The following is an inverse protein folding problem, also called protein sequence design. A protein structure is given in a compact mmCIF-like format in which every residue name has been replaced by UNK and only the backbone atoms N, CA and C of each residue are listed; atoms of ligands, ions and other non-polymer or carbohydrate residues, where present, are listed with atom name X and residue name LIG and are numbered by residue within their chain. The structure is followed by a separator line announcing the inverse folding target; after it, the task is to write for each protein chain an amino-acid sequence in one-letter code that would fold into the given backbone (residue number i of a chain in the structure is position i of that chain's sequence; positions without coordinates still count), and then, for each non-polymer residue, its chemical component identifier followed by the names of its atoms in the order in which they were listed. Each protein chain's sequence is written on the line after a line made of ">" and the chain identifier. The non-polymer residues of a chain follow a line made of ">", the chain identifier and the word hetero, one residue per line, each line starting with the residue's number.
data_IF_840738079420
#
_entry.id   IF_840738079420
#
_cell.length_a   1.000
_cell.length_b   1.000
_cell.length_c   1.000
_cell.angle_alpha   90.00
_cell.angle_beta   90.00
_cell.angle_gamma   90.00
#
_symmetry.space_group_name_H-M   'P 1'
#
loop_
_entity.id
_entity.type
_entity.pdbx_description
1 polymer ?
#
# COMPACT_ATOMS: atom_id res chain seq x y z
N UNK A 1 -11.67 -50.99 -21.86
CA UNK A 1 -10.60 -50.57 -20.73
C UNK A 1 -10.38 -49.21 -21.97
N UNK A 2 -10.56 -49.16 -23.59
CA UNK A 2 -10.13 -48.10 -24.33
C UNK A 2 -11.03 -46.69 -23.72
N UNK A 3 -11.93 -46.81 -23.73
CA UNK A 3 -13.05 -46.33 -23.20
C UNK A 3 -13.31 -45.20 -21.98
N UNK A 4 -12.54 -46.21 -20.96
CA UNK A 4 -12.56 -45.89 -19.70
C UNK A 4 -11.01 -44.57 -19.69
N UNK A 5 -10.66 -45.01 -20.67
CA UNK A 5 -9.26 -44.09 -20.49
C UNK A 5 -9.43 -43.12 -21.06
N UNK A 6 -10.31 -42.76 -22.52
CA UNK A 6 -10.30 -41.60 -22.91
C UNK A 6 -11.67 -41.00 -22.24
N UNK A 7 -12.34 -41.52 -21.10
CA UNK A 7 -13.08 -40.32 -20.52
C UNK A 7 -12.18 -39.96 -19.30
N UNK A 8 -11.46 -40.62 -18.33
CA UNK A 8 -10.67 -40.17 -17.25
C UNK A 8 -10.02 -38.95 -18.22
N UNK A 9 -9.06 -38.97 -19.53
CA UNK A 9 -8.65 -37.57 -19.90
C UNK A 9 -9.23 -36.85 -20.44
N UNK A 10 -10.48 -36.77 -20.64
CA UNK A 10 -11.16 -35.96 -21.10
C UNK A 10 -11.75 -34.83 -20.02
N UNK A 11 -12.10 -35.93 -18.38
CA UNK A 11 -12.27 -35.21 -17.27
C UNK A 11 -11.02 -34.44 -16.76
N UNK A 12 -10.41 -34.99 -17.02
CA UNK A 12 -8.41 -33.98 -16.91
C UNK A 12 -8.45 -33.05 -17.25
N UNK A 13 -8.81 -33.25 -18.71
CA UNK A 13 -8.91 -32.17 -19.88
C UNK A 13 -9.35 -30.72 -19.39
N UNK A 14 -10.78 -31.31 -18.87
CA UNK A 14 -11.93 -30.38 -18.54
C UNK A 14 -11.82 -29.81 -17.38
N UNK A 15 -11.36 -30.65 -16.24
CA UNK A 15 -10.76 -30.34 -15.16
C UNK A 15 -9.54 -28.87 -15.08
N UNK A 16 -8.23 -28.90 -16.11
CA UNK A 16 -7.42 -28.44 -16.03
C UNK A 16 -7.80 -26.92 -16.78
N UNK A 17 -8.83 -26.92 -17.71
CA UNK A 17 -9.47 -25.94 -18.35
C UNK A 17 -10.17 -25.05 -17.49
N UNK A 18 -10.59 -25.61 -16.73
CA UNK A 18 -11.74 -25.13 -15.38
C UNK A 18 -11.11 -24.58 -14.69
N UNK A 19 -9.72 -24.93 -13.96
CA UNK A 19 -8.71 -24.89 -12.85
C UNK A 19 -8.14 -23.56 -13.25
N UNK A 20 -7.72 -23.58 -14.77
CA UNK A 20 -6.80 -22.86 -15.67
C UNK A 20 -7.68 -20.98 -15.54
N UNK A 21 -8.84 -21.50 -16.11
CA UNK A 21 -9.80 -19.98 -16.19
C UNK A 21 -10.35 -19.90 -14.96
N UNK A 22 -10.29 -20.21 -13.55
CA UNK A 22 -10.96 -19.98 -12.50
C UNK A 22 -9.25 -18.70 -11.90
N UNK A 23 -8.46 -19.35 -11.94
CA UNK A 23 -7.14 -18.92 -11.91
C UNK A 23 -6.96 -17.49 -12.60
N UNK A 24 -6.90 -17.54 -13.70
CA UNK A 24 -7.17 -16.55 -14.69
C UNK A 24 -8.23 -15.50 -14.43
N UNK A 25 -9.42 -15.80 -14.26
CA UNK A 25 -10.43 -14.62 -13.77
C UNK A 25 -9.81 -14.19 -12.05
N UNK A 26 -9.31 -14.73 -10.98
CA UNK A 26 -9.00 -14.65 -9.83
C UNK A 26 -7.51 -13.43 -9.98
N UNK A 27 -7.25 -13.43 -10.61
CA UNK A 27 -6.12 -12.63 -11.16
C UNK A 27 -6.70 -11.36 -11.80
N UNK A 28 -7.29 -11.44 -12.80
CA UNK A 28 -8.15 -10.36 -13.23
C UNK A 28 -8.98 -9.43 -12.18
N UNK A 29 -9.66 -10.38 -10.86
CA UNK A 29 -10.67 -10.12 -10.06
C UNK A 29 -9.64 -9.10 -8.82
N UNK A 30 -8.37 -9.71 -8.59
CA UNK A 30 -7.51 -9.11 -7.69
C UNK A 30 -6.98 -8.01 -7.68
N UNK A 31 -6.63 -7.88 -9.20
CA UNK A 31 -5.89 -6.62 -10.22
C UNK A 31 -6.78 -5.67 -10.01
N UNK A 32 -8.29 -5.80 -10.43
CA UNK A 32 -9.34 -4.47 -10.50
C UNK A 32 -9.45 -4.12 -9.12
N UNK A 33 -9.79 -5.04 -8.19
CA UNK A 33 -10.15 -4.55 -7.02
C UNK A 33 -8.68 -3.76 -6.07
N UNK A 34 -7.46 -3.63 -7.19
CA UNK A 34 -6.17 -3.01 -6.66
C UNK A 34 -6.38 -1.68 -7.44
N UNK A 35 -7.22 -1.06 -7.92
CA UNK A 35 -7.22 -0.08 -9.35
C UNK A 35 -7.44 1.31 -8.33
N UNK A 36 -7.10 2.19 -8.28
CA UNK A 36 -7.68 3.26 -7.57
C UNK A 36 -9.22 3.88 -7.94
N UNK A 37 -10.29 3.58 -9.19
CA UNK A 37 -11.19 3.29 -9.32
C UNK A 37 -11.88 2.71 -8.64
N UNK A 38 -11.51 1.32 -8.07
CA UNK A 38 -12.29 0.94 -7.15
C UNK A 38 -11.96 1.21 -5.61
N UNK A 39 -10.45 1.33 -5.57
CA UNK A 39 -10.62 2.23 -4.01
C UNK A 39 -11.59 3.41 -3.90
N UNK A 40 -11.24 3.75 -4.57
CA UNK A 40 -12.09 5.57 -4.51
C UNK A 40 -13.76 4.97 -4.33
N UNK A 41 -14.38 3.68 -5.42
CA UNK A 41 -15.54 3.47 -5.33
C UNK A 41 -16.25 3.66 -3.74
N UNK A 42 -15.45 3.25 -2.79
CA UNK A 42 -16.15 3.31 -1.39
C UNK A 42 -15.29 4.74 -0.68
N UNK A 43 -14.48 5.05 -1.16
CA UNK A 43 -13.56 6.02 -0.50
C UNK A 43 -13.76 7.36 -0.88
N UNK A 44 -14.90 7.66 -1.80
CA UNK A 44 -14.71 8.98 -2.55
C UNK A 44 -14.91 10.00 -1.79
N UNK A 45 -16.13 9.82 -0.32
CA UNK A 45 -16.27 11.50 0.18
C UNK A 45 -15.24 11.36 1.33
N UNK A 46 -13.67 10.48 1.52
CA UNK A 46 -13.37 11.03 2.31
C UNK A 46 -12.01 11.99 2.06
N UNK A 47 -11.62 12.79 2.93
CA UNK A 47 -10.60 13.30 3.14
C UNK A 47 -9.46 12.73 2.77
N UNK A 48 -9.37 11.23 1.99
CA UNK A 48 -7.98 11.29 1.76
C UNK A 48 -7.95 10.62 0.21
N UNK A 49 -9.16 11.03 -0.73
CA UNK A 49 -8.94 11.10 -1.39
C UNK A 49 -7.90 12.49 -2.04
N UNK A 50 -7.22 11.78 -3.16
CA UNK A 50 -6.08 12.40 -3.49
C UNK A 50 -6.63 13.79 -4.45
N UNK A 51 -6.81 14.56 -4.43
CA UNK A 51 -7.54 15.93 -5.19
C UNK A 51 -6.66 17.30 -4.69
N UNK A 52 -5.21 16.64 -3.81
CA UNK A 52 -4.50 17.65 -3.32
C UNK A 52 -3.26 17.72 -4.26
N UNK A 53 -3.39 18.93 -4.73
CA UNK A 53 -1.82 18.69 -5.45
C UNK A 53 -0.45 18.85 -4.78
N UNK A 54 -0.98 18.91 -3.65
CA UNK A 54 0.44 18.71 -2.67
C UNK A 54 0.83 17.25 -2.67
N UNK A 55 0.30 16.55 -2.96
CA UNK A 55 0.86 15.12 -3.01
C UNK A 55 2.05 14.92 -3.81
N UNK A 56 3.41 14.91 -3.50
CA UNK A 56 4.29 14.34 -5.03
C UNK A 56 4.35 13.24 -5.69
N UNK A 57 3.53 12.18 -5.19
CA UNK A 57 3.54 10.55 -5.93
C UNK A 57 2.12 11.10 -7.13
N UNK A 58 1.40 12.30 -6.70
CA UNK A 58 0.80 11.99 -8.07
C UNK A 58 0.84 13.57 -8.64
N UNK A 59 1.44 14.55 -7.92
CA UNK A 59 1.76 15.74 -8.97
C UNK A 59 3.33 15.71 -8.42
N UNK A 60 3.58 15.38 -9.13
CA UNK A 60 5.41 15.89 -9.43
C UNK A 60 6.07 16.66 -10.88
N UNK A 61 7.11 17.04 -11.07
CA UNK A 61 7.56 17.42 -11.57
C UNK A 61 8.34 16.16 -12.79
N UNK A 62 8.26 15.45 -12.53
CA UNK A 62 9.10 14.04 -13.09
C UNK A 62 8.12 13.19 -13.81
N UNK A 63 6.44 13.40 -14.05
CA UNK A 63 5.70 13.17 -14.99
C UNK A 63 4.85 11.70 -14.28
N UNK A 64 5.39 11.48 -12.96
CA UNK A 64 5.66 10.01 -12.66
C UNK A 64 3.80 10.23 -11.52
N UNK A 65 3.23 8.99 -11.96
CA UNK A 65 2.06 8.80 -11.04
C UNK A 65 2.05 7.96 -10.50
N UNK A 66 1.93 7.66 -9.36
CA UNK A 66 1.68 6.25 -8.48
C UNK A 66 0.33 6.02 -8.06
N UNK A 67 0.16 4.75 -8.03
CA UNK A 67 -1.52 4.50 -7.68
C UNK A 67 -1.54 3.87 -5.97
N UNK A 68 -3.19 3.99 -5.57
CA UNK A 68 -3.40 3.27 -4.50
C UNK A 68 -2.68 2.11 -4.31
N UNK A 69 -2.52 1.38 -5.06
CA UNK A 69 -2.01 -0.19 -4.62
C UNK A 69 -0.62 0.06 -4.57
N UNK A 70 -0.22 0.93 -5.37
CA UNK A 70 1.74 0.92 -5.02
C UNK A 70 2.04 1.26 -4.09
N UNK A 71 1.59 1.95 -3.36
CA UNK A 71 2.28 1.90 -1.88
C UNK A 71 1.39 0.93 -0.97
N UNK A 72 0.05 0.72 -1.01
CA UNK A 72 -0.94 -0.02 0.34
C UNK A 72 -0.99 -1.40 -0.16
N UNK A 73 -0.21 -2.05 -0.93
CA UNK A 73 -0.21 -3.22 -1.49
C UNK A 73 1.45 -3.40 -1.90
N UNK A 74 2.27 -3.90 -0.22
CA UNK A 74 3.59 -4.17 -0.52
C UNK A 74 4.00 -5.36 -1.88
N UNK A 75 4.87 -5.63 -2.78
CA UNK A 75 5.17 -6.38 -3.46
C UNK A 75 5.42 -8.06 -3.05
N UNK A 76 5.38 -8.71 -4.48
CA UNK A 76 5.21 -10.09 -4.07
C UNK A 76 3.87 -10.72 -3.65
N UNK A 77 3.76 -11.87 -3.87
CA UNK A 77 2.85 -13.36 -3.77
C UNK A 77 1.67 -12.92 -2.60
N UNK A 78 2.68 -13.03 -1.54
CA UNK A 78 2.35 -13.40 0.23
C UNK A 78 1.74 -12.02 0.39
N UNK A 79 2.09 -10.91 0.52
CA UNK A 79 2.01 -9.52 0.62
C UNK A 79 0.92 -8.92 -0.38
N UNK A 80 0.45 -9.18 -0.93
CA UNK A 80 -0.30 -9.33 -2.02
C UNK A 80 -1.85 -9.74 -1.39
N UNK A 81 -1.66 -10.91 -1.46
CA UNK A 81 -2.64 -12.11 -0.78
C UNK A 81 -3.29 -11.58 0.38
N UNK A 82 -2.34 -11.22 1.69
CA UNK A 82 -2.74 -10.46 2.70
C UNK A 82 -3.20 -8.80 2.79
N UNK A 83 -2.73 -8.06 1.55
CA UNK A 83 -3.51 -6.78 1.59
C UNK A 83 -4.89 -7.16 0.83
N UNK A 84 -5.43 -8.59 0.36
CA UNK A 84 -6.48 -9.06 -0.35
C UNK A 84 -7.32 -9.45 1.05
N UNK A 85 -6.75 -9.87 1.76
CA UNK A 85 -7.26 -10.57 3.30
C UNK A 85 -7.57 -9.62 4.04
N UNK A 86 -6.99 -8.34 4.11
CA UNK A 86 -7.34 -7.12 5.08
C UNK A 86 -8.09 -6.08 4.47
N UNK A 87 -8.28 -6.40 3.10
CA UNK A 87 -9.32 -5.70 2.35
C UNK A 87 -10.95 -5.94 2.32
N UNK A 88 -11.14 -7.23 2.95
CA UNK A 88 -12.23 -7.79 3.19
C UNK A 88 -13.14 -6.91 4.30
N UNK A 89 -12.32 -6.47 5.69
CA UNK A 89 -12.23 -5.70 6.69
C UNK A 89 -12.99 -4.46 6.61
N UNK A 90 -12.61 -3.67 5.38
CA UNK A 90 -13.17 -2.41 4.71
C UNK A 90 -14.42 -2.68 3.89
N UNK A 91 -14.63 -3.43 3.34
CA UNK A 91 -15.69 -3.41 2.36
C UNK A 91 -17.06 -4.33 3.39
N UNK A 92 -16.37 -5.01 4.93
CA UNK A 92 -17.65 -5.16 5.59
C UNK A 92 -17.46 -3.86 6.71
N UNK A 93 -16.96 -3.27 6.31
CA UNK A 93 -17.22 -1.74 7.12
C UNK A 93 -18.15 -1.07 6.64
N UNK A 94 -17.83 -1.21 4.92
CA UNK A 94 -18.95 0.04 4.19
C UNK A 94 -19.94 -0.72 3.62
N UNK A 95 -20.19 -1.85 4.13
CA UNK A 95 -21.70 -2.68 3.74
C UNK A 95 -22.42 -2.31 4.98
N UNK A 96 -21.37 -2.47 6.30
CA UNK A 96 -22.93 -2.10 7.44
C UNK A 96 -22.59 -0.79 8.58
N UNK A 97 -21.06 -0.27 7.88
CA UNK A 97 -21.45 1.38 8.40
C UNK A 97 -21.83 2.31 7.68
N UNK A 98 -22.53 2.76 7.48
CA UNK A 98 -23.26 4.14 6.83
C UNK A 98 -22.83 5.10 6.89
N UNK A 99 -22.07 5.42 7.93
CA UNK A 99 -21.28 6.56 8.20
C UNK A 99 -20.11 6.36 7.54
N UNK A 100 -19.14 4.94 7.24
CA UNK A 100 -17.36 4.94 6.86
C UNK A 100 -17.35 6.01 5.54
N UNK A 101 -18.30 5.96 4.60
CA UNK A 101 -17.70 7.04 3.46
C UNK A 101 -17.79 7.95 4.12
N UNK A 102 -17.81 9.08 5.05
CA UNK A 102 -18.03 10.13 4.98
C UNK A 102 -16.82 10.80 5.71
N UNK A 103 -16.54 12.24 5.80
CA UNK A 103 -15.33 12.82 6.47
C UNK A 103 -15.31 12.73 7.53
N UNK A 104 -16.82 12.78 8.26
CA UNK A 104 -16.74 12.66 9.80
C UNK A 104 -15.89 11.66 10.52
N UNK A 105 -15.98 10.38 9.65
CA UNK A 105 -15.73 9.31 10.43
C UNK A 105 -14.47 9.00 9.78
N UNK A 106 -13.71 9.43 8.71
CA UNK A 106 -12.58 9.37 8.76
C UNK A 106 -11.69 10.64 9.63
N UNK A 107 -12.08 11.64 9.80
CA UNK A 107 -11.39 12.68 10.60
C UNK A 107 -11.23 12.14 12.41
N UNK A 108 -12.59 11.94 12.57
CA UNK A 108 -12.58 10.78 14.06
C UNK A 108 -11.52 9.66 14.19
N UNK A 109 -11.42 8.88 13.23
CA UNK A 109 -10.47 7.91 13.50
C UNK A 109 -9.14 8.12 12.39
N UNK A 110 -8.67 9.17 12.56
CA UNK A 110 -7.78 9.33 11.23
C UNK A 110 -6.61 8.79 12.41
N UNK A 111 -6.20 9.32 13.33
CA UNK A 111 -5.00 9.14 14.14
C UNK A 111 -4.83 7.95 14.33
N UNK A 112 -6.02 6.90 14.44
CA UNK A 112 -5.68 5.34 14.05
C UNK A 112 -4.99 4.56 13.20
N UNK A 113 -6.09 5.01 12.35
CA UNK A 113 -5.97 4.70 10.78
C UNK A 113 -4.56 4.79 10.20
N UNK A 114 -4.13 5.90 10.66
CA UNK A 114 -2.47 6.35 9.97
C UNK A 114 -1.38 5.82 10.75
N UNK A 115 -1.73 5.58 12.62
CA UNK A 115 -0.94 4.25 13.41
C UNK A 115 -1.21 2.96 12.31
N UNK A 116 -2.07 2.55 11.93
CA UNK A 116 -2.49 1.29 11.57
C UNK A 116 -1.82 1.09 10.15
N UNK A 117 -2.13 2.00 9.37
CA UNK A 117 -1.34 2.03 8.27
C UNK A 117 0.21 2.35 7.87
N UNK A 118 1.00 3.19 9.22
CA UNK A 118 2.45 3.29 9.14
C UNK A 118 3.13 2.38 9.65
N UNK A 119 2.18 1.04 10.58
CA UNK A 119 2.47 -0.08 10.77
C UNK A 119 2.66 -1.32 10.28
N UNK A 120 1.56 -0.86 8.90
CA UNK A 120 1.83 -2.18 8.25
C UNK A 120 2.47 -1.96 6.91
N UNK A 121 2.55 -0.55 6.60
CA UNK A 121 3.95 -0.17 5.21
C UNK A 121 5.31 -0.36 6.12
N UNK A 122 5.41 -0.50 7.52
CA UNK A 122 6.58 -0.76 8.02
C UNK A 122 6.72 -2.11 8.40
N UNK A 123 6.21 -3.00 8.65
CA UNK A 123 6.10 -4.51 8.61
C UNK A 123 6.57 -4.96 7.10
N UNK A 124 6.67 -3.92 6.13
CA UNK A 124 6.91 -4.62 4.55
C UNK A 124 8.60 -3.90 5.06
N UNK A 125 9.64 -3.62 5.73
CA UNK A 125 10.73 -3.41 5.69
C UNK A 125 10.68 -2.26 4.16
N UNK A 126 9.66 -1.00 4.13
CA UNK A 126 9.83 -0.33 3.09
C UNK A 126 9.64 -0.58 1.46
N UNK A 127 9.52 -2.37 1.14
CA UNK A 127 9.30 -2.68 0.08
C UNK A 127 9.29 -1.57 -0.72
N UNK A 128 7.55 -1.41 -0.71
CA UNK A 128 6.70 -0.60 -1.89
C UNK A 128 7.50 0.79 -2.10
N UNK A 129 8.79 0.95 -1.20
CA UNK A 129 9.31 2.35 -1.47
C UNK A 129 10.47 2.00 -2.39
N UNK A 130 10.90 0.90 -1.97
CA UNK A 130 12.00 0.40 -2.68
C UNK A 130 11.90 0.23 -3.97
N UNK A 131 10.81 0.02 -4.61
CA UNK A 131 10.64 -0.81 -5.73
C UNK A 131 10.66 0.58 -6.50
N UNK A 132 10.43 1.82 -5.83
CA UNK A 132 10.66 2.79 -7.22
C UNK A 132 11.98 3.50 -6.67
N UNK A 133 12.26 3.42 -5.43
CA UNK A 133 13.65 4.19 -4.76
C UNK A 133 14.56 3.56 -4.48
N UNK A 134 14.70 2.66 -5.60
CA UNK A 134 16.49 1.04 -5.10
C UNK A 134 17.03 1.91 -5.12
N UNK A 135 17.36 3.14 -5.79
CA UNK A 135 18.92 3.65 -5.83
C UNK A 135 19.48 4.48 -4.33
N UNK A 136 18.54 4.29 -3.40
CA UNK A 136 18.62 5.17 -2.33
C UNK A 136 19.39 4.23 -1.18
N UNK A 137 19.88 2.48 -1.76
CA UNK A 137 20.24 1.76 -1.03
C UNK A 137 21.70 1.78 -1.48
N UNK A 138 22.35 1.98 -2.45
CA UNK A 138 23.28 1.96 -3.09
C UNK A 138 24.18 3.25 -3.98
N UNK A 139 22.87 4.33 -4.41
CA UNK A 139 23.59 5.33 -5.42
C UNK A 139 22.40 6.72 -5.05
N UNK A 140 22.88 7.25 -3.89
CA UNK A 140 22.15 8.06 -3.32
C UNK A 140 21.90 9.34 -4.78
N UNK A 141 21.12 10.17 -4.94
CA UNK A 141 20.82 11.10 -5.82
C UNK A 141 21.91 12.23 -5.17
N UNK A 142 22.72 12.57 -6.53
CA UNK A 142 23.58 14.21 -6.74
C UNK A 142 22.89 15.25 -6.19
N UNK A 143 21.54 15.26 -6.09
CA UNK A 143 20.71 16.49 -6.30
C UNK A 143 19.52 16.45 -4.82
N UNK A 144 20.85 15.17 -3.82
CA UNK A 144 20.05 15.50 -3.00
C UNK A 144 20.82 16.48 -1.51
N UNK A 145 19.28 17.15 -0.98
CA UNK A 145 20.47 17.85 -0.32
C UNK A 145 21.59 17.47 1.09
N UNK A 146 22.35 17.94 1.30
CA UNK A 146 23.47 17.65 2.11
C UNK A 146 22.77 16.24 3.02
N UNK A 147 22.41 17.05 4.62
CA UNK A 147 21.62 16.88 5.38
C UNK A 147 20.85 15.12 5.06
N UNK A 148 20.12 15.31 4.24
CA UNK A 148 18.99 14.37 4.01
C UNK A 148 19.96 13.10 3.50
N UNK A 149 21.11 13.37 2.19
CA UNK A 149 22.34 12.61 2.26
C UNK A 149 23.51 11.75 3.19
N UNK A 150 23.01 12.41 4.17
CA UNK A 150 23.87 12.10 5.61
C UNK A 150 23.11 11.35 6.06
N UNK A 151 21.42 11.95 6.54
CA UNK A 151 20.99 10.88 6.94
C UNK A 151 20.62 9.44 6.49
N UNK A 152 20.36 9.61 4.91
CA UNK A 152 20.12 8.31 4.99
C UNK A 152 21.23 7.19 4.86
N UNK A 153 22.55 7.80 4.61
CA UNK A 153 23.69 6.94 4.75
C UNK A 153 23.50 6.04 5.77
N UNK A 154 23.39 6.91 7.16
CA UNK A 154 23.37 6.90 8.65
C UNK A 154 22.34 5.40 8.59
N UNK A 155 21.43 5.75 7.91
CA UNK A 155 20.12 4.90 7.86
C UNK A 155 20.66 3.26 7.58
N UNK A 156 21.46 3.59 6.36
CA UNK A 156 21.66 2.58 5.41
C UNK A 156 22.90 1.64 6.00
N UNK A 157 23.82 2.42 6.97
CA UNK A 157 25.20 1.65 7.76
C UNK A 157 24.42 0.45 8.62
N UNK A 158 23.41 0.74 9.26
CA UNK A 158 22.53 -0.08 9.90
C UNK A 158 22.47 -1.73 9.73
N UNK A 159 22.27 -2.17 10.92
CA UNK A 159 21.69 -3.76 10.63
C UNK A 159 20.35 -3.54 10.04
N UNK A 160 19.57 -4.52 9.29
CA UNK A 160 19.14 -4.75 8.49
C UNK A 160 17.56 -4.61 9.98
N UNK A 161 17.79 -4.59 10.97
CA UNK A 161 17.13 -4.79 12.35
C UNK A 161 16.78 -3.70 13.05
N UNK A 162 17.66 -2.44 12.42
CA UNK A 162 17.99 -1.56 12.93
C UNK A 162 17.60 -0.12 12.45
N UNK A 163 17.60 -0.36 11.20
CA UNK A 163 16.92 0.01 10.05
C UNK A 163 15.59 0.60 9.95
N UNK A 164 15.36 2.16 10.33
CA UNK A 164 14.26 2.96 10.36
C UNK A 164 13.72 2.99 8.96
N UNK A 165 11.88 2.46 9.40
CA UNK A 165 11.21 2.22 7.71
C UNK A 165 11.34 3.85 7.35
N UNK A 166 11.21 3.74 5.88
CA UNK A 166 11.49 5.11 4.88
C UNK A 166 9.69 5.95 5.65
N UNK A 167 8.67 5.24 5.75
CA UNK A 167 7.80 5.86 6.30
C UNK A 167 7.57 6.42 7.49
N UNK A 168 8.64 6.59 8.64
CA UNK A 168 8.71 6.74 9.92
C UNK A 168 9.78 8.22 9.89
N UNK A 169 10.38 8.44 8.94
CA UNK A 169 10.91 9.81 8.63
C UNK A 169 10.04 10.41 7.25
N UNK A 170 9.55 9.87 5.93
CA UNK A 170 8.78 10.18 4.90
C UNK A 170 7.26 10.53 5.63
N UNK A 171 6.94 11.02 6.71
CA UNK A 171 5.48 10.48 7.18
C UNK A 171 5.06 11.77 6.18
N UNK A 172 3.70 11.42 5.95
CA UNK A 172 2.70 12.59 4.75
C UNK A 172 2.66 12.84 4.10
N UNK A 173 3.35 11.23 3.07
CA UNK A 173 4.12 11.75 1.82
C UNK A 173 2.69 11.38 1.13
N UNK A 174 1.70 11.06 1.28
CA UNK A 174 0.79 10.98 0.33
C UNK A 174 -0.94 11.60 1.31
N UNK A 175 -0.96 11.39 2.69
CA UNK A 175 -2.15 11.53 3.34
C UNK A 175 -2.04 12.54 4.41
N UNK A 176 -2.05 13.27 4.54
CA UNK A 176 -2.16 14.49 5.25
C UNK A 176 -2.72 13.88 7.26
N UNK A 177 -1.62 13.98 7.79
CA UNK A 177 -2.25 13.72 9.49
C UNK A 177 -3.20 14.95 10.06
N UNK A 178 -3.96 14.84 11.26
CA UNK A 178 -4.80 15.66 11.41
C UNK A 178 -3.28 16.49 12.67
N UNK A 179 -3.97 17.75 12.92
CA UNK A 179 -3.45 18.83 14.19
C UNK A 179 -3.11 17.44 14.94
N UNK A 180 -3.72 17.10 15.71
CA UNK A 180 -3.73 16.14 17.06
C UNK A 180 -2.64 15.20 17.12
N UNK A 181 -2.70 14.21 15.88
CA UNK A 181 -1.62 13.54 15.48
C UNK A 181 -0.42 14.05 15.26
N UNK A 182 0.00 15.01 14.62
CA UNK A 182 1.20 15.88 14.43
C UNK A 182 1.47 16.42 15.70
N UNK A 183 0.47 16.72 16.62
CA UNK A 183 1.20 17.40 17.98
C UNK A 183 1.42 16.05 19.19
N UNK A 184 0.88 15.00 18.88
CA UNK A 184 1.29 13.75 19.39
C UNK A 184 3.17 13.53 19.16
N UNK A 185 3.14 13.35 18.01
CA UNK A 185 4.19 13.09 17.33
C UNK A 185 5.49 13.77 17.24
N UNK A 186 4.95 14.91 17.77
CA UNK A 186 5.92 16.06 16.97
C UNK A 186 6.78 16.14 18.80
N UNK A 187 6.03 16.15 19.91
CA UNK A 187 6.34 15.63 21.60
C UNK A 187 7.34 14.23 21.00
N UNK A 188 7.05 13.88 20.67
CA UNK A 188 8.09 12.31 21.17
C UNK A 188 9.30 12.50 20.32
N UNK A 189 9.24 13.14 19.37
CA UNK A 189 10.59 13.81 18.70
C UNK A 189 11.38 14.73 19.74
N UNK A 190 11.02 15.08 20.43
CA UNK A 190 11.57 16.44 21.50
C UNK A 190 12.01 15.41 22.38
N UNK A 191 11.50 14.41 22.95
CA UNK A 191 11.80 13.66 23.76
C UNK A 191 12.60 11.94 24.18
N UNK A 192 12.89 12.04 22.56
CA UNK A 192 14.05 10.89 22.33
C UNK A 192 15.03 11.78 21.66
#
# INVERSE_FOLDING_TARGET
>A
MKTKIVQIVLLLLAGCVIGASFMGLSVVVMHKTSSDKYCISCHTNHSLVPDNPQFSHLYNSKGITVKCADCHIAPGIGNYLKAKAGGFKDVFTYMFNGDFNTKEWIDKHRSELAEKALSDIAKTSSASCIECHSKIKSDLPKDMEPLAREIHQYNNAKSVEDQKQCIYCHRGVAHHYNKEWATKHTESIKNN
#
